data_IF_548371114302
#
_entry.id   IF_548371114302
#
_cell.length_a   1.000
_cell.length_b   1.000
_cell.length_c   1.000
_cell.angle_alpha   90.00
_cell.angle_beta   90.00
_cell.angle_gamma   90.00
#
_symmetry.space_group_name_H-M   'P 1'
#
loop_
_entity.id
_entity.type
_entity.pdbx_description
1 polymer ?
#
# COMPACT_ATOMS: atom_id res chain seq x y z
N UNK A 1 -22.63 90.91 -43.45
CA UNK A 1 -21.66 90.78 -42.83
C UNK A 1 -21.34 89.00 -42.50
N UNK A 2 -20.25 88.85 -42.80
CA UNK A 2 -19.59 87.22 -42.35
C UNK A 2 -18.91 87.38 -41.04
N UNK A 3 -19.31 86.16 -40.80
CA UNK A 3 -18.15 85.45 -39.61
C UNK A 3 -19.02 84.81 -38.75
N UNK A 4 -18.16 83.24 -38.32
CA UNK A 4 -18.28 82.38 -37.30
C UNK A 4 -19.02 81.37 -38.17
N UNK A 5 -18.64 80.28 -38.31
CA UNK A 5 -18.74 78.83 -38.63
C UNK A 5 -17.72 78.28 -38.90
N UNK A 6 -16.68 78.03 -37.82
CA UNK A 6 -15.59 77.36 -38.11
C UNK A 6 -14.68 76.56 -36.90
N UNK A 7 -15.62 76.86 -35.54
CA UNK A 7 -15.08 76.55 -34.15
C UNK A 7 -15.99 74.98 -33.79
N UNK A 8 -16.45 74.72 -34.01
CA UNK A 8 -17.33 73.48 -33.59
C UNK A 8 -17.38 72.31 -34.46
N UNK A 9 -16.08 72.47 -35.02
CA UNK A 9 -15.79 70.67 -35.78
C UNK A 9 -15.06 70.02 -35.32
N UNK A 10 -13.48 70.61 -34.47
CA UNK A 10 -12.15 70.14 -33.58
C UNK A 10 -12.33 69.36 -32.74
N UNK A 11 -13.58 69.81 -31.64
CA UNK A 11 -13.62 69.38 -30.57
C UNK A 11 -14.48 67.68 -30.37
N UNK A 12 -15.08 67.26 -31.36
CA UNK A 12 -15.52 65.83 -31.66
C UNK A 12 -14.95 65.07 -32.32
N UNK A 13 -13.59 65.11 -32.71
CA UNK A 13 -12.28 63.77 -32.92
C UNK A 13 -11.78 63.61 -31.81
N UNK A 14 -11.69 64.31 -31.29
CA UNK A 14 -10.89 63.82 -30.04
C UNK A 14 -11.12 63.07 -28.55
N UNK A 15 -12.59 63.07 -28.65
CA UNK A 15 -13.35 62.29 -27.63
C UNK A 15 -13.61 60.99 -28.08
N UNK A 16 -13.68 60.74 -29.23
CA UNK A 16 -14.17 59.42 -30.26
C UNK A 16 -12.84 58.46 -29.99
N UNK A 17 -11.46 58.88 -29.86
CA UNK A 17 -10.60 58.23 -30.12
C UNK A 17 -9.79 57.45 -28.34
N UNK A 18 -10.23 58.15 -27.45
CA UNK A 18 -10.00 58.40 -26.29
C UNK A 18 -10.85 57.09 -25.74
N UNK A 19 -12.14 56.68 -25.99
CA UNK A 19 -12.93 55.51 -25.36
C UNK A 19 -12.85 54.29 -26.24
N UNK A 20 -12.11 54.47 -27.46
CA UNK A 20 -11.72 53.16 -28.03
C UNK A 20 -10.47 52.63 -27.47
N UNK A 21 -9.61 53.31 -26.94
CA UNK A 21 -8.43 52.42 -26.09
C UNK A 21 -8.94 51.94 -24.69
N UNK A 22 -9.82 52.45 -24.60
CA UNK A 22 -9.68 51.75 -23.08
C UNK A 22 -11.05 50.50 -22.52
N UNK A 23 -11.37 49.95 -24.28
CA UNK A 23 -12.15 49.09 -24.21
C UNK A 23 -11.34 47.27 -24.45
N UNK A 24 -9.96 47.78 -24.76
CA UNK A 24 -9.38 46.49 -25.33
C UNK A 24 -8.13 46.14 -24.41
N UNK A 25 -8.38 46.37 -23.06
CA UNK A 25 -7.52 46.48 -22.19
C UNK A 25 -8.15 45.46 -21.37
N UNK A 26 -9.34 45.06 -20.96
CA UNK A 26 -10.06 43.87 -20.07
C UNK A 26 -9.44 42.69 -20.98
N UNK A 27 -8.05 42.66 -20.24
CA UNK A 27 -7.74 41.04 -21.13
C UNK A 27 -8.36 40.71 -20.11
N UNK A 28 -8.79 38.98 -21.52
CA UNK A 28 -9.02 37.87 -21.29
C UNK A 28 -7.72 37.03 -20.52
N UNK A 29 -8.44 37.20 -19.03
CA UNK A 29 -7.53 36.34 -18.66
C UNK A 29 -7.80 35.32 -18.95
N UNK A 30 -6.83 34.41 -20.46
CA UNK A 30 -6.90 32.90 -20.48
C UNK A 30 -6.75 32.77 -19.33
N UNK A 31 -7.84 31.93 -18.29
CA UNK A 31 -8.18 31.14 -17.45
C UNK A 31 -6.97 29.86 -18.16
N UNK A 32 -5.71 29.46 -18.08
CA UNK A 32 -4.73 28.49 -18.15
C UNK A 32 -5.52 27.38 -17.54
N UNK A 33 -6.18 26.70 -18.57
CA UNK A 33 -6.69 25.34 -18.26
C UNK A 33 -6.07 25.14 -16.68
N UNK A 34 -6.30 25.03 -15.81
CA UNK A 34 -5.70 24.44 -14.16
C UNK A 34 -5.32 22.63 -14.73
N UNK A 35 -4.08 22.66 -15.12
CA UNK A 35 -2.92 21.53 -15.24
C UNK A 35 -3.13 20.87 -14.28
N UNK A 36 -3.64 19.22 -14.66
CA UNK A 36 -4.16 18.58 -13.89
C UNK A 36 -2.83 16.73 -14.15
N UNK A 37 -2.25 16.88 -13.05
CA UNK A 37 -1.47 15.56 -12.71
C UNK A 37 -2.35 14.47 -13.21
N UNK A 38 -2.40 13.63 -13.71
CA UNK A 38 -3.35 12.50 -14.33
C UNK A 38 -2.97 11.37 -13.78
N UNK A 39 -3.21 10.55 -12.45
CA UNK A 39 -2.84 9.21 -11.92
C UNK A 39 -3.77 8.46 -12.01
N UNK A 40 -3.09 6.81 -13.02
CA UNK A 40 -3.25 6.19 -12.82
C UNK A 40 -3.67 4.72 -11.50
N UNK A 41 -4.79 4.62 -10.86
CA UNK A 41 -5.07 3.94 -10.18
C UNK A 41 -5.73 2.82 -10.09
N UNK A 42 -5.07 1.02 -10.68
CA UNK A 42 -5.23 -0.08 -10.60
C UNK A 42 -4.99 -0.74 -9.35
N UNK A 43 -6.85 -1.16 -8.90
CA UNK A 43 -6.89 -1.82 -7.47
C UNK A 43 -7.95 -2.40 -7.73
N UNK A 44 -8.12 -3.76 -6.63
CA UNK A 44 -9.26 -4.82 -6.86
C UNK A 44 -10.39 -4.16 -6.11
N UNK A 45 -11.40 -3.33 -6.57
CA UNK A 45 -12.43 -2.82 -6.01
C UNK A 45 -13.60 -4.29 -6.20
N UNK A 46 -13.39 -5.55 -6.68
CA UNK A 46 -13.89 -6.39 -6.48
C UNK A 46 -13.25 -7.76 -6.15
N UNK A 47 -14.37 -8.67 -6.35
CA UNK A 47 -13.11 -10.08 -6.18
C UNK A 47 -13.23 -10.64 -4.92
N UNK A 48 -11.95 -11.32 -4.42
CA UNK A 48 -11.57 -11.54 -2.98
C UNK A 48 -10.93 -10.72 -2.25
N UNK A 49 -10.05 -9.83 -2.97
CA UNK A 49 -9.32 -8.55 -2.15
C UNK A 49 -10.32 -7.02 -2.16
N UNK A 50 -11.49 -7.14 -2.37
CA UNK A 50 -12.06 -5.92 -2.56
C UNK A 50 -12.20 -5.03 -1.49
N UNK A 51 -12.03 -5.66 0.12
CA UNK A 51 -11.91 -5.11 0.88
C UNK A 51 -10.91 -4.03 1.63
N UNK A 52 -9.56 -4.84 0.91
CA UNK A 52 -8.27 -4.06 0.90
C UNK A 52 -7.77 -3.00 -0.12
N UNK A 53 -8.72 -3.07 -1.64
CA UNK A 53 -8.14 -2.52 -2.59
C UNK A 53 -9.68 -0.92 -2.15
N UNK A 54 -10.80 -0.93 -1.41
CA UNK A 54 -11.64 0.07 -1.10
C UNK A 54 -10.75 0.81 0.42
N UNK A 55 -10.30 0.14 1.08
CA UNK A 55 -9.28 1.14 2.40
C UNK A 55 -8.24 1.48 1.66
N UNK A 56 -7.41 0.65 0.33
CA UNK A 56 -5.95 1.57 -0.66
C UNK A 56 -7.23 2.78 -0.98
N UNK A 57 -7.94 2.91 -1.66
CA UNK A 57 -8.65 3.65 -2.43
C UNK A 57 -8.94 4.91 -1.55
N UNK A 58 -9.30 4.68 -0.43
CA UNK A 58 -9.75 5.70 0.56
C UNK A 58 -8.50 6.23 1.21
N UNK A 59 -7.62 5.62 1.96
CA UNK A 59 -6.11 6.16 1.99
C UNK A 59 -5.78 7.40 1.16
N UNK A 60 -5.82 6.69 -0.46
CA UNK A 60 -5.03 7.66 -1.65
C UNK A 60 -5.83 8.77 -1.44
N UNK A 61 -7.39 9.15 -1.82
CA UNK A 61 -8.31 9.63 -1.70
C UNK A 61 -7.69 11.30 -0.53
N UNK A 62 -7.63 10.52 0.33
CA UNK A 62 -7.46 11.21 2.35
C UNK A 62 -6.20 11.99 1.37
N UNK A 63 -5.45 11.33 1.34
CA UNK A 63 -3.80 12.11 0.66
C UNK A 63 -3.84 13.06 0.05
N UNK A 64 -4.92 12.47 -1.54
CA UNK A 64 -5.34 13.74 -2.83
C UNK A 64 -5.58 14.55 -2.28
N UNK A 65 -6.73 14.87 -1.60
CA UNK A 65 -7.32 16.00 -0.20
C UNK A 65 -6.78 16.48 -0.02
N UNK A 66 -5.28 16.22 0.85
CA UNK A 66 -4.58 17.01 1.69
C UNK A 66 -3.41 17.71 0.62
N UNK A 67 -2.99 16.84 -0.45
CA UNK A 67 -2.25 17.39 -1.27
C UNK A 67 -2.82 18.65 -2.32
N UNK A 68 -4.19 18.49 -2.34
CA UNK A 68 -4.85 19.65 -3.24
C UNK A 68 -5.03 20.60 -2.55
N UNK A 69 -5.48 20.74 -1.39
CA UNK A 69 -5.81 21.40 -0.10
C UNK A 69 -4.61 22.35 0.10
N UNK A 70 -3.72 22.07 0.10
CA UNK A 70 -2.35 22.70 0.56
C UNK A 70 -1.93 23.27 -1.32
N UNK A 71 -2.28 23.45 -1.98
CA UNK A 71 -2.22 24.52 -3.33
C UNK A 71 -1.58 23.14 -4.48
N UNK A 72 -1.85 21.72 -4.31
CA UNK A 72 -1.48 20.97 -5.62
C UNK A 72 0.65 20.62 -5.24
N UNK A 73 0.94 20.60 -6.95
CA UNK A 73 2.07 20.31 -6.94
C UNK A 73 2.48 21.84 -7.34
N UNK A 74 3.28 22.38 -6.11
CA UNK A 74 3.27 24.00 -6.54
C UNK A 74 4.65 24.29 -7.98
N UNK A 75 5.79 22.93 -8.06
CA UNK A 75 6.51 23.39 -9.16
C UNK A 75 5.89 23.18 -10.45
N UNK A 76 4.48 22.55 -10.71
CA UNK A 76 4.20 22.64 -11.40
C UNK A 76 2.88 23.81 -11.38
N UNK A 77 2.85 24.88 -10.46
CA UNK A 77 1.65 26.22 -10.83
C UNK A 77 0.64 25.70 -10.04
N UNK A 78 0.89 24.87 -9.19
CA UNK A 78 -0.15 24.66 -8.50
C UNK A 78 -1.25 23.48 -9.05
N UNK A 79 -1.14 22.57 -9.84
CA UNK A 79 -1.46 21.61 -10.50
C UNK A 79 -2.02 20.78 -9.60
N UNK A 80 -3.42 20.22 -9.79
CA UNK A 80 -3.84 19.46 -8.87
C UNK A 80 -3.93 17.64 -9.11
N UNK A 81 -4.01 17.46 -8.65
CA UNK A 81 -3.26 15.15 -8.23
C UNK A 81 -5.14 15.48 -9.23
N UNK A 82 -5.27 14.34 -9.37
CA UNK A 82 -6.20 13.64 -9.85
C UNK A 82 -5.90 11.95 -10.29
N UNK A 83 -6.91 11.27 -9.23
CA UNK A 83 -6.45 9.67 -9.61
C UNK A 83 -7.77 8.87 -10.41
N UNK A 84 -6.99 8.59 -10.98
CA UNK A 84 -8.52 7.81 -12.14
C UNK A 84 -8.17 5.84 -11.53
N UNK A 85 -9.39 5.84 -11.34
CA UNK A 85 -9.61 4.43 -10.84
C UNK A 85 -10.15 3.00 -12.21
N UNK A 86 -9.10 1.81 -11.44
CA UNK A 86 -9.67 0.98 -12.67
C UNK A 86 -9.85 -0.24 -11.12
N UNK A 87 -10.36 -1.26 -11.36
CA UNK A 87 -11.02 -2.57 -10.67
C UNK A 87 -10.05 -3.59 -11.96
N UNK A 88 -9.48 -3.74 -10.57
CA UNK A 88 -8.47 -5.32 -11.41
C UNK A 88 -9.47 -6.73 -11.12
N UNK A 89 -10.67 -6.52 -10.32
CA UNK A 89 -11.50 -7.73 -10.10
C UNK A 89 -10.29 -8.78 -9.66
N UNK A 90 -8.64 -8.48 -8.97
CA UNK A 90 -7.92 -9.46 -8.39
C UNK A 90 -7.79 -10.49 -9.23
N UNK A 91 -7.70 -10.03 -11.22
CA UNK A 91 -7.66 -10.52 -11.93
C UNK A 91 -5.94 -10.38 -12.82
N UNK A 92 -5.44 -10.73 -13.19
CA UNK A 92 -4.10 -10.44 -13.94
C UNK A 92 -4.71 -9.76 -15.32
N UNK A 93 -5.40 -10.29 -16.06
CA UNK A 93 -5.40 -9.73 -17.55
C UNK A 93 -6.89 -8.99 -17.36
N UNK A 94 -7.21 -8.22 -16.17
CA UNK A 94 -7.84 -7.53 -16.04
C UNK A 94 -6.80 -6.20 -15.61
N UNK A 95 -5.63 -5.96 -14.82
CA UNK A 95 -4.58 -5.31 -14.45
C UNK A 95 -4.14 -4.94 -15.33
N UNK A 96 -3.48 -5.57 -16.40
CA UNK A 96 -3.23 -5.46 -17.98
C UNK A 96 -3.78 -4.68 -18.95
N UNK A 97 -5.13 -4.66 -18.99
CA UNK A 97 -6.11 -4.24 -19.73
C UNK A 97 -6.08 -2.96 -19.20
N UNK A 98 -6.55 -2.73 -18.49
CA UNK A 98 -7.13 -1.69 -17.49
C UNK A 98 -5.21 -0.62 -17.62
N UNK A 99 -4.31 -0.88 -17.36
CA UNK A 99 -3.28 -0.23 -17.57
C UNK A 99 -3.04 0.02 -18.78
N UNK A 100 -3.16 -0.83 -20.33
CA UNK A 100 -3.03 -0.22 -21.38
C UNK A 100 -4.26 0.81 -21.31
N UNK A 101 -5.22 0.74 -21.17
CA UNK A 101 -6.43 2.19 -21.20
C UNK A 101 -6.11 3.19 -20.01
N UNK A 102 -5.60 3.23 -19.20
CA UNK A 102 -5.33 4.12 -18.59
C UNK A 102 -3.92 5.05 -19.06
N UNK A 103 -3.15 4.52 -19.36
CA UNK A 103 -2.23 4.92 -20.98
C UNK A 103 -2.66 5.64 -22.11
N UNK A 104 -3.43 4.99 -22.56
CA UNK A 104 -3.94 5.37 -24.26
C UNK A 104 -4.84 6.17 -23.95
N UNK A 105 -6.28 5.87 -23.06
CA UNK A 105 -7.03 6.55 -22.88
C UNK A 105 -7.64 7.92 -21.99
N UNK A 106 -7.28 7.04 -21.18
CA UNK A 106 -7.09 8.37 -20.00
C UNK A 106 -6.04 9.49 -19.78
N UNK A 107 -4.46 8.82 -20.81
CA UNK A 107 -3.12 9.85 -20.76
C UNK A 107 -2.70 10.03 -19.81
N UNK A 108 -2.53 9.26 -18.41
CA UNK A 108 -2.20 8.88 -17.48
C UNK A 108 -0.35 9.40 -17.37
N UNK A 109 0.14 10.14 -16.25
CA UNK A 109 1.47 10.60 -16.37
C UNK A 109 2.24 9.18 -15.60
N UNK A 110 1.28 8.62 -14.83
CA UNK A 110 2.23 7.84 -13.66
C UNK A 110 1.29 7.06 -13.48
N UNK A 111 1.62 5.50 -13.26
CA UNK A 111 0.82 4.47 -12.68
C UNK A 111 1.04 4.20 -11.19
N UNK A 112 -0.16 4.17 -10.82
CA UNK A 112 -0.15 3.53 -9.39
C UNK A 112 -0.81 2.18 -8.34
N UNK A 113 -0.74 0.91 -8.04
CA UNK A 113 -1.60 0.19 -7.47
C UNK A 113 -0.65 -1.23 -7.75
N UNK A 114 -0.84 -2.90 -7.41
CA UNK A 114 -2.25 -3.08 -7.82
C UNK A 114 -2.42 -3.89 -6.28
N UNK A 115 -1.97 -3.95 -5.72
CA UNK A 115 -2.15 -4.94 -4.46
C UNK A 115 -1.77 -6.28 -4.38
N UNK A 116 -2.48 -6.66 -5.51
CA UNK A 116 -2.43 -8.84 -5.69
C UNK A 116 -0.82 -8.56 -6.48
N UNK A 117 -0.14 -9.67 -6.06
CA UNK A 117 1.19 -9.34 -6.55
C UNK A 117 1.28 -10.38 -8.09
N UNK A 118 0.23 -11.34 -8.11
CA UNK A 118 -0.38 -11.95 -9.52
C UNK A 118 -0.62 -10.59 -10.10
N UNK A 119 -1.70 -9.65 -10.38
CA UNK A 119 -1.97 -8.68 -11.01
C UNK A 119 -0.24 -7.68 -11.12
N UNK A 120 0.04 -6.99 -10.24
CA UNK A 120 0.78 -6.03 -10.35
C UNK A 120 2.01 -6.71 -11.32
N UNK A 121 2.70 -7.91 -11.17
CA UNK A 121 3.66 -8.25 -12.22
C UNK A 121 3.44 -8.05 -13.43
N UNK A 122 2.88 -8.58 -14.09
CA UNK A 122 2.39 -8.46 -15.57
C UNK A 122 1.90 -7.00 -15.93
N UNK A 123 1.42 -6.44 -15.02
CA UNK A 123 0.90 -5.15 -14.75
C UNK A 123 2.01 -3.83 -15.27
N UNK A 124 3.27 -4.30 -14.61
CA UNK A 124 4.12 -3.61 -14.35
C UNK A 124 5.23 -3.77 -15.72
N UNK A 125 5.18 -4.66 -16.31
CA UNK A 125 5.52 -5.00 -17.90
C UNK A 125 4.31 -4.06 -18.44
N UNK A 126 3.74 -3.63 -18.64
CA UNK A 126 2.66 -2.63 -19.80
C UNK A 126 3.07 -1.12 -19.47
N UNK A 127 3.67 -0.89 -18.09
CA UNK A 127 4.02 0.48 -17.76
C UNK A 127 5.55 0.49 -18.44
N UNK A 128 6.48 -0.36 -17.96
CA UNK A 128 7.71 -0.53 -19.11
C UNK A 128 7.89 -0.19 -20.61
N UNK A 129 6.88 -1.34 -21.10
CA UNK A 129 6.30 -0.71 -22.17
C UNK A 129 6.70 0.34 -23.04
N UNK A 130 5.54 1.04 -22.31
CA UNK A 130 4.82 2.55 -22.64
C UNK A 130 6.11 3.53 -21.77
N UNK A 131 7.16 2.85 -21.32
CA UNK A 131 7.56 4.25 -20.39
C UNK A 131 6.94 5.26 -19.60
N UNK A 132 6.16 4.13 -18.98
CA UNK A 132 5.42 5.64 -17.98
C UNK A 132 5.67 5.11 -16.83
N UNK A 133 6.44 5.69 -15.58
CA UNK A 133 6.44 5.66 -14.16
C UNK A 133 5.07 4.41 -13.27
N UNK A 134 5.70 3.41 -12.31
CA UNK A 134 4.87 2.98 -12.01
C UNK A 134 5.09 2.57 -10.28
N UNK A 135 4.51 3.21 -9.33
CA UNK A 135 4.75 3.22 -8.26
C UNK A 135 4.18 2.56 -7.21
N UNK A 136 4.84 0.71 -6.97
CA UNK A 136 4.11 0.08 -6.49
C UNK A 136 3.60 0.11 -4.88
N UNK A 137 3.08 0.25 -3.89
CA UNK A 137 2.56 0.85 -2.81
C UNK A 137 3.07 -0.87 -2.16
N UNK A 138 2.04 -1.89 -2.38
CA UNK A 138 1.96 -2.82 -1.63
C UNK A 138 2.55 -4.35 -1.74
N UNK A 139 2.29 -4.36 -3.34
CA UNK A 139 2.40 -6.04 -3.97
C UNK A 139 4.16 -6.43 -3.60
N UNK A 140 4.33 -7.55 -3.12
CA UNK A 140 5.50 -8.12 -2.15
C UNK A 140 6.32 -8.86 -2.87
N UNK A 141 5.66 -9.61 -3.94
CA UNK A 141 6.43 -10.87 -5.02
C UNK A 141 7.95 -10.16 -5.36
N UNK A 142 8.94 -10.84 -4.77
CA UNK A 142 10.32 -10.28 -5.08
C UNK A 142 10.81 -10.12 -6.87
N UNK A 143 9.58 -10.81 -7.57
CA UNK A 143 10.24 -10.50 -8.86
C UNK A 143 9.51 -9.76 -9.48
N UNK A 144 8.71 -8.52 -8.99
CA UNK A 144 7.77 -7.42 -9.42
C UNK A 144 9.41 -6.45 -9.47
N UNK A 145 10.56 -6.35 -8.29
CA UNK A 145 11.37 -5.83 -9.01
C UNK A 145 12.59 -6.42 -9.19
N UNK A 146 12.88 -7.50 -9.72
CA UNK A 146 13.55 -7.98 -10.05
C UNK A 146 13.39 -8.04 -11.68
N UNK A 147 12.38 -7.87 -12.69
CA UNK A 147 12.38 -7.86 -13.67
C UNK A 147 13.57 -6.75 -14.76
N UNK A 148 14.36 -6.01 -14.23
CA UNK A 148 15.36 -5.71 -14.84
C UNK A 148 14.43 -4.22 -15.28
N UNK A 149 13.59 -3.68 -14.98
CA UNK A 149 12.29 -2.54 -15.62
C UNK A 149 12.90 -1.09 -14.91
N UNK A 150 13.10 -0.05 -15.31
CA UNK A 150 13.66 0.94 -15.05
C UNK A 150 12.30 2.07 -14.51
N UNK A 151 11.31 1.91 -15.01
CA UNK A 151 10.19 2.32 -14.47
C UNK A 151 9.23 2.27 -13.29
N UNK A 152 9.52 0.87 -12.94
CA UNK A 152 9.20 -0.22 -11.57
C UNK A 152 9.43 0.54 -10.35
N UNK A 153 9.28 1.45 -9.49
CA UNK A 153 9.36 1.91 -7.52
C UNK A 153 8.43 1.29 -6.77
N UNK A 154 8.80 0.27 -6.26
CA UNK A 154 8.32 -0.52 -4.53
C UNK A 154 8.65 0.25 -3.56
N UNK A 155 7.34 0.60 -2.81
CA UNK A 155 7.38 1.35 -1.37
C UNK A 155 7.90 0.41 -0.19
N UNK A 156 6.61 -1.15 -0.48
CA UNK A 156 6.65 -2.05 0.50
C UNK A 156 7.89 -3.33 0.37
N UNK A 157 8.21 -3.26 1.57
CA UNK A 157 9.18 -4.29 1.74
C UNK A 157 8.60 -6.23 0.82
N UNK A 158 9.84 -6.41 0.34
CA UNK A 158 9.32 -7.67 -0.61
C UNK A 158 9.50 -8.67 0.20
N UNK A 159 8.78 -10.39 -0.27
CA UNK A 159 8.52 -11.32 0.31
C UNK A 159 9.79 -12.02 1.04
N UNK A 160 10.66 -12.11 0.61
CA UNK A 160 11.97 -12.29 0.85
C UNK A 160 12.32 -11.82 2.26
N UNK A 161 11.95 -10.49 2.78
CA UNK A 161 12.21 -9.69 3.92
C UNK A 161 11.57 -9.70 4.93
N UNK A 162 9.92 -10.30 4.49
CA UNK A 162 8.50 -10.81 5.15
C UNK A 162 9.45 -12.23 5.63
N UNK A 163 9.94 -13.30 4.75
CA UNK A 163 9.85 -14.48 5.51
C UNK A 163 11.15 -14.37 6.36
N UNK A 164 12.22 -13.80 5.69
CA UNK A 164 13.50 -13.87 6.28
C UNK A 164 12.67 -13.28 7.90
N UNK A 165 12.16 -12.20 8.04
CA UNK A 165 11.75 -11.24 9.47
C UNK A 165 10.99 -12.56 10.14
N UNK A 166 9.75 -13.24 9.96
CA UNK A 166 9.31 -14.49 10.15
C UNK A 166 10.36 -15.70 10.76
N UNK A 167 11.02 -15.76 10.33
CA UNK A 167 12.30 -16.36 10.99
C UNK A 167 13.33 -16.29 11.78
N UNK A 168 13.71 -15.06 12.17
CA UNK A 168 14.06 -14.36 12.79
C UNK A 168 13.40 -13.98 14.19
N UNK A 169 11.90 -13.50 13.82
CA UNK A 169 11.00 -13.44 15.31
C UNK A 169 11.14 -14.80 16.03
N UNK A 170 11.04 -16.05 15.22
CA UNK A 170 10.29 -17.20 15.44
C UNK A 170 11.97 -17.79 16.51
N UNK A 171 13.04 -17.40 15.78
CA UNK A 171 14.39 -17.57 16.94
C UNK A 171 14.15 -16.78 18.19
N UNK A 172 14.11 -15.34 17.43
CA UNK A 172 14.16 -14.83 18.84
C UNK A 172 12.99 -15.14 20.24
N UNK A 173 12.20 -15.20 19.72
CA UNK A 173 10.93 -16.07 20.67
C UNK A 173 11.15 -17.15 21.55
N UNK A 174 11.77 -18.35 20.57
CA UNK A 174 12.34 -19.11 21.23
C UNK A 174 13.34 -19.26 21.88
N UNK A 175 14.62 -17.85 21.77
CA UNK A 175 15.53 -17.90 22.95
C UNK A 175 15.18 -16.97 24.37
N UNK A 176 13.72 -15.88 24.09
CA UNK A 176 13.05 -15.48 25.08
C UNK A 176 12.86 -16.53 26.06
N UNK A 177 11.50 -17.02 25.28
CA UNK A 177 10.69 -17.65 26.53
C UNK A 177 10.68 -18.94 26.52
N UNK A 178 12.33 -19.71 25.93
CA UNK A 178 13.02 -20.96 26.65
C UNK A 178 12.09 -22.16 25.61
N UNK A 179 11.32 -22.25 24.62
CA UNK A 179 10.83 -22.88 23.98
C UNK A 179 11.19 -23.33 22.88
N UNK A 180 11.17 -24.68 22.37
CA UNK A 180 11.91 -25.28 21.39
C UNK A 180 10.80 -25.88 20.78
N UNK A 181 11.15 -25.16 19.18
CA UNK A 181 10.00 -25.63 18.21
C UNK A 181 10.91 -26.32 17.29
N UNK A 182 9.98 -27.43 16.51
CA UNK A 182 10.93 -28.38 15.64
C UNK A 182 9.91 -28.51 14.63
N UNK A 183 8.61 -28.57 14.41
CA UNK A 183 8.07 -28.57 13.52
C UNK A 183 7.41 -27.44 13.20
N UNK A 184 7.44 -27.06 11.48
CA UNK A 184 6.51 -26.19 10.88
C UNK A 184 5.22 -26.83 10.02
N UNK A 185 4.45 -26.38 9.85
CA UNK A 185 3.19 -26.28 8.97
C UNK A 185 2.96 -25.23 8.07
N UNK A 186 2.71 -24.82 6.86
CA UNK A 186 2.78 -23.98 6.19
C UNK A 186 1.10 -24.31 5.15
N UNK A 187 0.50 -23.26 5.31
CA UNK A 187 -0.90 -23.08 4.75
C UNK A 187 -1.47 -21.77 3.94
N UNK A 188 -1.09 -21.93 2.80
CA UNK A 188 -1.44 -20.74 1.88
C UNK A 188 -1.97 -20.79 0.48
N UNK A 189 -2.70 -19.12 0.07
CA UNK A 189 -3.36 -19.18 -1.02
C UNK A 189 -2.28 -19.42 -2.26
N UNK A 190 -3.25 -20.50 -3.20
CA UNK A 190 -2.48 -20.76 -4.03
C UNK A 190 -1.96 -19.71 -5.38
N UNK A 191 -1.86 -18.39 -5.15
CA UNK A 191 -1.43 -17.62 -6.28
C UNK A 191 -0.05 -17.48 -5.75
N UNK A 192 0.68 -15.87 -6.59
CA UNK A 192 2.18 -15.71 -6.45
C UNK A 192 2.59 -15.44 -5.50
N UNK A 193 1.49 -14.96 -4.58
CA UNK A 193 2.20 -14.09 -3.36
C UNK A 193 2.29 -14.98 -1.85
N UNK A 194 1.37 -16.37 -2.30
CA UNK A 194 1.50 -17.64 -0.96
C UNK A 194 1.99 -18.56 -1.58
N UNK A 195 2.36 -19.08 -3.11
CA UNK A 195 3.69 -19.61 -3.85
C UNK A 195 4.85 -18.97 -3.15
N UNK A 196 5.03 -17.79 -3.53
CA UNK A 196 6.71 -16.48 -3.42
C UNK A 196 6.75 -16.92 -1.72
N UNK A 197 6.13 -16.88 -0.75
CA UNK A 197 6.57 -17.07 0.39
C UNK A 197 6.81 -18.97 0.83
N UNK A 198 5.64 -19.77 0.80
CA UNK A 198 5.64 -21.32 0.39
C UNK A 198 7.46 -21.55 0.37
N UNK A 199 8.19 -21.04 -0.92
CA UNK A 199 9.19 -21.39 -1.32
C UNK A 199 10.32 -21.13 -0.49
N UNK A 200 10.10 -19.71 -0.15
CA UNK A 200 11.10 -19.15 0.79
C UNK A 200 10.57 -19.87 2.28
N UNK A 201 9.98 -19.63 3.00
CA UNK A 201 9.71 -20.89 3.83
C UNK A 201 10.37 -21.83 4.13
N UNK A 202 10.54 -22.73 2.93
CA UNK A 202 11.15 -24.42 2.71
C UNK A 202 12.47 -23.93 2.71
N UNK A 203 13.04 -22.81 1.92
CA UNK A 203 14.46 -22.92 2.17
C UNK A 203 14.60 -22.65 3.65
N UNK A 204 14.04 -21.49 3.79
CA UNK A 204 14.26 -20.92 5.21
C UNK A 204 14.40 -21.90 6.45
N UNK A 205 13.34 -23.02 6.41
CA UNK A 205 12.75 -24.18 7.45
C UNK A 205 14.55 -24.93 7.25
N UNK A 206 14.80 -25.55 6.33
CA UNK A 206 15.82 -26.36 5.81
C UNK A 206 17.23 -25.55 6.21
N UNK A 207 17.55 -24.65 6.87
CA UNK A 207 18.32 -23.39 6.39
C UNK A 207 18.66 -24.25 8.01
N UNK A 208 17.32 -23.57 8.82
CA UNK A 208 17.30 -23.62 10.38
C UNK A 208 17.08 -24.60 11.14
N UNK A 209 16.72 -25.94 10.55
CA UNK A 209 17.12 -27.34 10.88
C UNK A 209 15.44 -27.59 11.25
N UNK A 210 14.56 -26.84 10.41
CA UNK A 210 12.99 -27.06 10.82
C UNK A 210 12.36 -28.39 10.51
N UNK A 211 11.46 -28.87 10.66
CA UNK A 211 11.16 -30.13 10.48
C UNK A 211 9.95 -29.34 9.51
N UNK A 212 9.51 -29.92 8.00
CA UNK A 212 8.67 -29.63 7.79
C UNK A 212 7.00 -30.50 7.84
N UNK A 213 6.00 -30.59 8.00
CA UNK A 213 5.59 -31.34 8.61
C UNK A 213 3.65 -31.67 7.70
N UNK A 214 3.54 -30.33 7.32
CA UNK A 214 2.72 -29.93 6.61
C UNK A 214 2.79 -28.74 5.20
N UNK A 215 2.68 -28.89 3.69
CA UNK A 215 2.90 -27.65 2.96
C UNK A 215 1.86 -28.02 2.30
N UNK A 216 1.13 -26.92 2.13
CA UNK A 216 -0.52 -27.22 1.55
C UNK A 216 -1.08 -25.70 1.35
N UNK A 217 -0.97 -25.65 -0.19
CA UNK A 217 -2.12 -24.86 -0.78
C UNK A 217 -3.43 -24.81 -1.26
N UNK A 218 -4.12 -23.91 -0.92
CA UNK A 218 -5.50 -23.63 -1.04
C UNK A 218 -6.30 -23.25 -2.01
N UNK A 219 -7.27 -22.68 -2.79
CA UNK A 219 -7.48 -21.75 -3.62
C UNK A 219 -8.30 -20.63 -2.86
N UNK A 220 -7.82 -19.56 -2.76
CA UNK A 220 -8.51 -18.32 -2.67
C UNK A 220 -9.88 -18.17 -2.23
N UNK A 221 -10.47 -18.88 -3.64
CA UNK A 221 -11.95 -18.51 -3.94
C UNK A 221 -12.57 -19.79 -2.55
N UNK A 222 -11.82 -20.41 -1.84
CA UNK A 222 -12.40 -21.94 -0.85
C UNK A 222 -13.49 -21.48 0.23
N UNK A 223 -14.72 -22.00 0.25
CA UNK A 223 -15.85 -21.54 1.11
C UNK A 223 -15.83 -22.61 2.04
N UNK A 224 -14.80 -23.70 2.35
CA UNK A 224 -14.66 -24.52 3.17
C UNK A 224 -13.47 -24.86 3.09
N UNK A 225 -12.28 -24.83 4.88
CA UNK A 225 -11.37 -25.54 4.89
C UNK A 225 -11.21 -26.07 5.81
N UNK A 226 -11.85 -27.01 6.47
CA UNK A 226 -12.32 -28.25 7.01
C UNK A 226 -11.23 -28.94 6.56
N UNK A 227 -11.15 -29.80 5.39
CA UNK A 227 -10.41 -30.73 4.87
C UNK A 227 -8.57 -30.13 5.26
N UNK A 228 -8.28 -28.70 5.17
CA UNK A 228 -7.28 -28.21 5.56
C UNK A 228 -6.73 -28.63 6.69
N UNK A 229 -7.80 -28.10 7.50
CA UNK A 229 -7.61 -27.79 9.34
C UNK A 229 -7.78 -29.83 9.37
N UNK A 230 -7.90 -30.01 9.26
CA UNK A 230 -7.95 -31.82 9.57
C UNK A 230 -6.69 -32.22 9.17
N UNK A 231 -5.93 -32.01 7.81
CA UNK A 231 -4.67 -31.90 7.37
C UNK A 231 -3.67 -31.51 8.48
N UNK A 232 -3.95 -30.52 9.06
CA UNK A 232 -3.00 -29.74 9.87
C UNK A 232 -3.03 -29.97 11.43
N UNK A 233 -4.31 -30.49 12.13
CA UNK A 233 -4.42 -31.56 12.96
C UNK A 233 -3.77 -32.60 12.89
N UNK A 234 -3.72 -33.21 12.09
CA UNK A 234 -3.32 -34.96 11.84
C UNK A 234 -1.45 -34.87 12.11
N UNK A 235 -1.02 -33.19 10.85
CA UNK A 235 0.46 -33.41 11.32
C UNK A 235 0.72 -33.28 12.56
N UNK A 236 0.19 -32.00 13.34
CA UNK A 236 0.68 -31.45 14.35
C UNK A 236 1.84 -31.00 15.01
N UNK A 237 2.15 -29.58 13.51
CA UNK A 237 3.05 -28.82 13.94
C UNK A 237 3.30 -28.10 15.00
N UNK A 238 4.45 -27.64 15.83
CA UNK A 238 4.08 -26.98 16.78
C UNK A 238 4.00 -25.10 16.27
N UNK A 239 4.29 -25.14 14.60
CA UNK A 239 3.86 -23.41 14.49
C UNK A 239 3.02 -23.87 12.93
N UNK A 240 2.43 -22.89 12.97
CA UNK A 240 1.50 -22.97 11.55
C UNK A 240 1.80 -21.52 10.87
N UNK A 241 2.36 -21.39 9.83
CA UNK A 241 2.74 -20.21 8.93
C UNK A 241 1.41 -20.35 8.36
N UNK A 242 1.42 -19.21 8.19
CA UNK A 242 0.11 -18.58 7.10
C UNK A 242 -0.12 -17.26 6.00
N UNK A 243 -0.61 -17.66 4.93
CA UNK A 243 -0.66 -16.70 3.99
C UNK A 243 -1.92 -16.78 3.39
N UNK A 244 -3.18 -15.73 3.58
CA UNK A 244 -5.02 -16.27 3.42
C UNK A 244 -5.12 -14.49 2.90
N UNK A 245 -6.32 -13.89 2.10
CA UNK A 245 -6.64 -13.02 2.20
C UNK A 245 -8.14 -12.49 3.02
N UNK A 246 -8.92 -11.92 2.92
CA UNK A 246 -9.58 -11.63 4.02
C UNK A 246 -10.69 -12.73 4.44
N UNK A 247 -11.12 -13.30 3.53
CA UNK A 247 -12.58 -14.22 3.83
C UNK A 247 -11.91 -15.16 3.93
N UNK A 248 -10.66 -16.10 3.70
CA UNK A 248 -10.12 -17.06 3.75
C UNK A 248 -9.10 -17.45 5.42
N UNK A 249 -8.73 -15.94 5.21
CA UNK A 249 -8.16 -15.91 7.04
C UNK A 249 -9.17 -16.16 8.01
N UNK A 250 -10.12 -15.01 8.32
CA UNK A 250 -11.32 -15.59 8.90
C UNK A 250 -12.07 -16.46 8.95
N UNK A 251 -12.22 -17.68 7.41
CA UNK A 251 -12.61 -19.05 7.77
C UNK A 251 -11.38 -19.89 8.22
N UNK A 252 -10.36 -19.83 8.30
CA UNK A 252 -9.31 -20.60 8.30
C UNK A 252 -9.38 -20.36 10.31
N UNK A 253 -9.07 -18.81 10.70
CA UNK A 253 -8.85 -18.68 11.95
C UNK A 253 -10.00 -19.32 12.78
N UNK A 254 -11.77 -19.17 12.29
CA UNK A 254 -12.41 -19.66 12.96
C UNK A 254 -12.70 -21.28 13.16
N UNK A 255 -11.96 -21.85 11.45
CA UNK A 255 -11.96 -23.24 11.71
C UNK A 255 -11.09 -23.82 12.67
N UNK A 256 -9.88 -23.24 12.36
CA UNK A 256 -8.64 -23.94 13.42
C UNK A 256 -9.15 -23.74 15.38
N UNK A 257 -10.00 -22.77 15.21
CA UNK A 257 -10.94 -23.07 16.75
C UNK A 257 -11.77 -23.80 16.68
N UNK A 258 -12.80 -24.00 16.13
CA UNK A 258 -13.69 -24.88 16.30
C UNK A 258 -12.94 -26.28 16.06
N UNK A 259 -12.21 -26.91 15.48
CA UNK A 259 -11.37 -27.90 15.43
C UNK A 259 -10.80 -28.40 17.00
N UNK A 260 -10.35 -27.46 17.78
CA UNK A 260 -9.71 -27.27 18.65
C UNK A 260 -8.38 -27.49 18.58
N UNK A 261 -7.32 -26.92 17.42
CA UNK A 261 -6.47 -27.17 16.90
C UNK A 261 -4.96 -26.40 18.27
N UNK A 262 -4.06 -27.70 18.17
CA UNK A 262 -3.27 -26.89 19.26
C UNK A 262 -2.10 -26.49 18.76
N UNK A 263 -1.41 -25.53 18.35
CA UNK A 263 -0.02 -25.01 18.13
C UNK A 263 0.57 -24.52 19.75
N UNK A 264 1.93 -24.43 19.13
CA UNK A 264 2.74 -23.35 20.03
C UNK A 264 2.51 -21.83 19.35
N UNK A 265 2.25 -21.14 17.89
CA UNK A 265 2.36 -20.48 17.37
C UNK A 265 1.59 -20.09 15.99
N UNK A 266 0.59 -19.25 15.92
CA UNK A 266 0.19 -18.98 14.18
C UNK A 266 0.95 -17.92 14.18
N UNK A 267 1.97 -17.73 12.78
CA UNK A 267 2.40 -16.78 12.21
C UNK A 267 1.70 -16.44 10.95
N UNK A 268 1.15 -15.43 10.76
CA UNK A 268 0.45 -14.64 9.43
C UNK A 268 1.16 -13.91 8.85
N UNK A 269 0.88 -13.31 7.81
CA UNK A 269 1.80 -12.63 6.70
C UNK A 269 0.59 -11.83 6.31
N UNK A 270 0.51 -10.92 6.73
CA UNK A 270 -0.33 -9.72 6.58
C UNK A 270 -1.71 -10.13 5.75
N UNK A 271 -2.14 -9.31 4.66
CA UNK A 271 -3.24 -9.54 4.04
C UNK A 271 -4.30 -8.92 4.22
N UNK A 272 -4.86 -10.23 4.48
CA UNK A 272 -6.18 -10.79 5.44
C UNK A 272 -6.25 -10.44 6.90
N UNK A 273 -5.30 -11.35 7.52
CA UNK A 273 -5.38 -10.76 9.00
C UNK A 273 -5.04 -9.59 9.41
N UNK A 274 -4.31 -8.70 8.39
CA UNK A 274 -4.16 -7.02 9.12
C UNK A 274 -5.41 -6.44 8.19
N UNK A 275 -6.32 -7.39 7.80
CA UNK A 275 -7.35 -6.49 7.81
C UNK A 275 -8.60 -5.90 8.29
N UNK A 276 -8.98 -4.76 8.60
CA UNK A 276 -9.74 -4.50 9.57
C UNK A 276 -10.99 -4.69 10.10
N UNK A 277 -11.57 -5.84 9.23
CA UNK A 277 -12.78 -6.65 9.33
C UNK A 277 -12.23 -8.31 10.32
N UNK A 278 -11.19 -8.45 10.07
CA UNK A 278 -10.42 -9.45 10.85
C UNK A 278 -10.62 -9.44 12.41
N UNK A 279 -10.26 -8.78 13.01
CA UNK A 279 -10.74 -8.93 14.45
C UNK A 279 -12.10 -9.08 14.73
N UNK A 280 -12.91 -8.39 14.20
CA UNK A 280 -14.31 -8.23 14.23
C UNK A 280 -15.46 -9.37 13.92
N UNK A 281 -14.79 -10.39 13.36
CA UNK A 281 -15.10 -11.52 12.39
C UNK A 281 -14.61 -12.92 13.28
N UNK A 282 -13.89 -12.74 13.70
CA UNK A 282 -12.76 -14.33 14.44
C UNK A 282 -13.27 -13.89 15.91
N UNK A 283 -13.22 -12.54 16.26
CA UNK A 283 -13.07 -12.66 17.73
C UNK A 283 -12.21 -12.97 18.49
N UNK A 284 -12.67 -13.88 19.93
CA UNK A 284 -11.60 -14.50 20.77
C UNK A 284 -10.95 -15.60 20.27
N UNK A 285 -11.44 -15.81 18.83
CA UNK A 285 -10.23 -17.05 18.34
C UNK A 285 -9.09 -16.68 17.34
N UNK A 286 -8.68 -15.24 17.53
CA UNK A 286 -7.69 -14.78 16.63
C UNK A 286 -6.79 -14.40 17.78
N UNK A 287 -7.38 -14.46 19.08
CA UNK A 287 -6.06 -13.87 20.10
C UNK A 287 -5.42 -14.91 20.16
N UNK A 288 -3.71 -14.24 20.64
CA UNK A 288 -2.51 -14.64 20.46
C UNK A 288 -1.82 -15.25 19.41
N UNK A 289 -2.55 -14.78 17.92
CA UNK A 289 -2.05 -14.88 16.29
C UNK A 289 -0.95 -13.88 15.99
N UNK A 290 -0.01 -14.54 15.84
CA UNK A 290 1.54 -13.05 15.52
C UNK A 290 0.74 -13.02 13.98
N UNK A 291 1.26 -11.87 13.60
CA UNK A 291 1.18 -11.00 12.50
C UNK A 291 2.14 -10.34 11.90
N UNK A 292 3.20 -10.51 10.62
CA UNK A 292 3.84 -9.65 10.19
C UNK A 292 3.08 -8.77 9.38
N UNK A 293 3.65 -7.49 9.67
CA UNK A 293 2.88 -6.36 8.80
C UNK A 293 3.76 -5.01 8.31
N UNK A 294 3.60 -4.02 7.79
CA UNK A 294 4.22 -3.40 7.18
C UNK A 294 4.10 -2.11 8.60
N UNK A 295 2.72 -1.97 9.11
CA UNK A 295 3.26 -1.26 10.00
C UNK A 295 1.09 -1.45 10.93
N UNK A 296 1.45 -0.74 12.20
CA UNK A 296 0.66 -0.73 13.69
C UNK A 296 -0.07 0.53 13.58
N UNK A 297 -0.70 0.65 14.19
CA UNK A 297 -1.24 1.97 15.25
C UNK A 297 -0.58 2.68 16.27
N UNK A 298 0.38 1.56 16.76
CA UNK A 298 1.23 1.63 17.97
C UNK A 298 2.41 2.06 17.69
N UNK A 299 2.66 2.58 16.27
CA UNK A 299 3.94 3.18 15.72
C UNK A 299 4.22 4.21 16.24
N UNK A 300 5.66 4.51 17.53
CA UNK A 300 5.38 5.71 17.89
C UNK A 300 6.20 6.79 16.97
N UNK A 301 5.58 7.76 16.11
CA UNK A 301 6.22 8.14 15.18
C UNK A 301 5.48 9.46 15.05
N UNK A 302 6.13 10.83 14.76
CA UNK A 302 5.75 11.77 14.47
C UNK A 302 4.30 11.56 13.40
N UNK A 303 3.08 12.73 13.40
CA UNK A 303 1.82 12.49 12.61
C UNK A 303 0.86 11.00 12.68
N UNK A 304 1.40 10.03 13.39
CA UNK A 304 1.06 8.39 13.33
C UNK A 304 -0.73 8.95 13.82
N UNK A 305 -0.51 9.40 14.86
CA UNK A 305 -1.75 9.53 15.60
C UNK A 305 -2.85 10.43 14.98
N UNK A 306 -2.47 11.12 14.60
CA UNK A 306 -2.95 12.43 13.73
C UNK A 306 -3.82 12.30 12.56
N UNK A 307 -2.83 11.14 11.74
CA UNK A 307 -3.37 11.06 10.23
C UNK A 307 -4.59 9.68 10.80
N UNK A 308 -3.96 8.74 12.09
CA UNK A 308 -4.91 7.87 12.22
C UNK A 308 -6.63 7.91 12.48
N UNK A 309 -6.05 9.45 13.49
CA UNK A 309 -7.76 9.90 14.14
C UNK A 309 -8.59 10.36 12.97
N UNK A 310 -7.71 11.15 11.46
CA UNK A 310 -8.46 11.81 10.42
C UNK A 310 -8.86 10.75 10.05
N UNK A 311 -7.91 9.78 9.61
CA UNK A 311 -9.05 8.59 8.72
C UNK A 311 -9.71 7.26 9.33
N UNK A 312 -9.54 7.11 10.66
CA UNK A 312 -10.90 6.69 11.41
C UNK A 312 -11.96 7.74 11.59
N UNK A 313 -11.79 8.95 11.71
CA UNK A 313 -13.25 9.86 11.47
C UNK A 313 -13.74 9.62 10.56
N UNK A 314 -13.19 9.93 9.49
CA UNK A 314 -13.89 9.61 8.33
C UNK A 314 -14.11 8.48 7.85
N UNK A 315 -13.50 7.11 7.70
CA UNK A 315 -14.32 6.12 7.24
C UNK A 315 -14.68 5.07 8.08
N UNK A 316 -14.78 5.11 9.81
CA UNK A 316 -15.15 4.38 10.63
C UNK A 316 -13.95 3.16 11.06
N UNK A 317 -12.77 2.95 10.66
CA UNK A 317 -11.78 2.29 10.63
C UNK A 317 -10.13 2.79 10.65
N UNK A 318 -9.53 2.23 11.38
CA UNK A 318 -8.10 2.86 11.24
C UNK A 318 -7.34 2.27 9.91
N UNK A 319 -6.56 2.86 9.70
CA UNK A 319 -5.55 2.79 8.98
C UNK A 319 -4.67 1.33 9.00
N UNK A 320 -4.49 0.41 8.24
CA UNK A 320 -3.62 -0.84 8.00
C UNK A 320 -2.41 -0.62 7.50
N UNK A 321 -1.56 -1.77 7.06
CA UNK A 321 -0.21 -1.26 6.49
C UNK A 321 -0.40 -0.97 5.26
N UNK A 322 -1.29 -2.23 4.86
CA UNK A 322 -1.55 -2.04 3.03
C UNK A 322 -1.85 -0.34 2.41
N UNK A 323 -3.23 0.16 3.81
CA UNK A 323 -3.91 1.89 3.49
C UNK A 323 -2.62 2.52 3.76
N UNK A 324 -1.93 2.50 4.76
CA UNK A 324 -0.96 3.00 4.98
C UNK A 324 -0.01 3.72 3.79
N UNK A 325 0.77 2.01 3.11
CA UNK A 325 1.22 2.25 1.70
C UNK A 325 1.12 3.09 0.68
N UNK A 326 -0.87 2.71 0.81
CA UNK A 326 -1.75 3.37 -0.14
C UNK A 326 -1.34 5.22 -0.27
N UNK A 327 -1.65 5.82 1.26
CA UNK A 327 -1.15 6.83 1.57
C UNK A 327 0.08 7.57 1.10
N UNK A 328 1.06 6.72 1.61
CA UNK A 328 2.57 7.09 1.19
C UNK A 328 2.68 7.28 -0.28
N UNK A 329 2.55 6.27 -0.97
CA UNK A 329 2.51 6.55 -2.49
C UNK A 329 2.21 7.96 -2.86
N UNK A 330 1.06 8.23 -2.94
CA UNK A 330 0.47 9.63 -3.12
C UNK A 330 1.44 10.56 -2.34
N UNK A 331 1.92 10.37 -1.49
CA UNK A 331 2.85 11.56 -0.88
C UNK A 331 4.67 11.65 -1.65
N UNK A 332 5.13 10.27 -2.39
CA UNK A 332 5.93 9.71 -2.62
C UNK A 332 5.81 10.61 -4.24
N UNK A 333 4.73 9.90 -4.96
CA UNK A 333 4.34 10.70 -5.86
C UNK A 333 4.83 12.30 -6.56
N UNK A 334 3.85 12.72 -5.36
CA UNK A 334 4.06 14.33 -5.25
C UNK A 334 5.32 14.77 -5.19
N UNK A 335 6.54 14.33 -3.84
CA UNK A 335 7.47 14.80 -4.17
C UNK A 335 8.58 14.04 -5.45
N UNK A 336 8.03 13.18 -5.96
CA UNK A 336 8.95 13.25 -7.39
C UNK A 336 8.56 13.73 -8.43
N UNK A 337 7.14 14.43 -8.50
CA UNK A 337 6.51 15.59 -9.33
C UNK A 337 7.85 17.04 -9.26
N UNK A 338 7.40 17.50 -7.58
CA UNK A 338 7.75 18.57 -7.24
C UNK A 338 9.53 18.65 -7.48
N UNK A 339 10.24 17.77 -7.72
CA UNK A 339 11.37 17.46 -8.02
C UNK A 339 11.76 17.72 -10.25
N UNK A 340 10.66 16.92 -10.53
CA UNK A 340 10.58 16.68 -11.49
C UNK A 340 10.14 18.24 -12.46
N UNK A 341 9.68 18.94 -11.90
CA UNK A 341 9.05 20.16 -11.96
C UNK A 341 8.28 19.72 -13.56
N UNK A 342 7.94 18.45 -14.08
CA UNK A 342 7.08 18.40 -15.65
C UNK A 342 6.31 17.18 -15.20
N UNK A 343 5.40 16.96 -16.49
CA UNK A 343 4.86 15.89 -16.42
C UNK A 343 5.35 14.51 -17.35
N UNK A 344 6.66 15.24 -18.11
CA UNK A 344 7.33 14.27 -18.80
C UNK A 344 7.46 13.18 -17.87
N UNK A 345 7.11 11.71 -18.45
CA UNK A 345 7.15 10.64 -17.82
C UNK A 345 8.64 9.99 -17.74
N UNK A 346 9.94 10.47 -18.69
CA UNK A 346 11.38 10.52 -18.50
C UNK A 346 11.54 10.90 -17.12
N UNK A 347 11.36 12.23 -16.94
CA UNK A 347 12.02 13.15 -15.65
C UNK A 347 11.30 13.03 -14.86
N UNK A 348 9.70 12.56 -15.00
CA UNK A 348 8.99 11.87 -13.52
C UNK A 348 9.84 10.67 -12.62
N UNK A 349 10.36 9.43 -13.69
CA UNK A 349 10.75 8.43 -13.92
C UNK A 349 12.27 8.77 -13.41
N UNK A 350 12.85 9.72 -13.67
CA UNK A 350 14.20 10.26 -12.64
C UNK A 350 14.02 10.30 -11.44
N UNK A 351 13.05 11.46 -11.18
CA UNK A 351 13.21 12.06 -10.09
C UNK A 351 12.55 10.86 -9.12
N UNK A 352 11.68 10.17 -9.72
CA UNK A 352 11.76 8.28 -8.40
C UNK A 352 12.56 7.75 -7.90
N UNK A 353 13.42 7.54 -9.16
CA UNK A 353 14.75 6.62 -9.17
C UNK A 353 15.95 7.71 -8.05
N UNK A 354 15.94 8.65 -8.13
CA UNK A 354 16.50 10.06 -7.13
C UNK A 354 16.03 10.44 -5.58
N UNK A 355 14.86 9.57 -5.19
CA UNK A 355 14.40 10.08 -4.23
C UNK A 355 15.19 9.18 -2.73
N UNK A 356 14.79 10.30 -1.91
CA UNK A 356 15.13 10.17 -0.92
C UNK A 356 14.62 11.38 -0.18
N UNK A 357 13.73 10.72 1.04
CA UNK A 357 12.50 11.36 1.35
C UNK A 357 12.89 10.75 2.76
N UNK A 358 13.13 11.76 3.90
CA UNK A 358 13.16 11.71 5.54
C UNK A 358 12.33 12.52 5.90
N UNK A 359 11.23 13.09 5.60
CA UNK A 359 10.16 13.82 6.39
C UNK A 359 9.08 14.13 5.73
N UNK A 360 7.91 14.84 6.71
CA UNK A 360 7.04 14.57 5.68
C UNK A 360 6.12 13.41 6.23
N UNK A 361 4.96 14.05 5.41
CA UNK A 361 3.35 13.13 5.75
C UNK A 361 3.80 11.45 5.34
N UNK A 362 4.94 11.24 4.46
CA UNK A 362 5.09 10.18 4.39
C UNK A 362 5.82 9.03 5.46
N UNK A 363 6.72 9.86 6.37
CA UNK A 363 7.35 9.50 7.51
C UNK A 363 6.38 8.45 8.50
N UNK A 364 4.90 8.63 8.54
CA UNK A 364 4.26 7.78 9.13
C UNK A 364 4.82 6.34 9.27
N UNK A 365 5.50 5.82 7.98
CA UNK A 365 6.03 4.52 7.68
C UNK A 365 6.46 3.55 9.04
N UNK A 366 6.92 2.47 9.50
CA UNK A 366 7.56 2.28 10.12
C UNK A 366 9.16 2.57 10.02
N UNK A 367 9.90 3.01 8.97
CA UNK A 367 10.66 2.81 8.52
C UNK A 367 11.08 4.50 8.71
N UNK A 368 12.24 5.02 8.51
CA UNK A 368 13.12 6.27 8.35
C UNK A 368 13.05 6.99 7.37
N UNK A 369 13.59 6.48 6.39
CA UNK A 369 13.46 6.57 4.85
C UNK A 369 12.78 5.84 3.60
N UNK A 370 12.28 6.80 2.82
CA UNK A 370 12.08 6.06 1.07
C UNK A 370 13.45 6.25 0.21
N UNK A 371 13.98 5.59 -0.04
CA UNK A 371 15.09 5.35 -1.40
C UNK A 371 15.07 4.25 -2.04
N UNK A 372 14.71 4.69 -3.58
CA UNK A 372 14.88 3.24 -4.42
C UNK A 372 16.31 3.11 -4.38
N UNK A 373 16.85 1.43 -5.03
CA UNK A 373 17.49 1.20 -5.08
C UNK A 373 17.71 0.85 -6.45
N UNK A 374 18.74 0.45 -7.57
CA UNK A 374 19.22 -0.03 -8.90
C UNK A 374 17.84 -0.90 -9.26
N UNK A 375 17.23 -1.66 -8.28
CA UNK A 375 16.15 -2.31 -8.90
C UNK A 375 14.44 -1.66 -8.91
N UNK A 376 14.43 -0.89 -8.37
CA UNK A 376 13.52 0.28 -7.99
C UNK A 376 12.87 0.13 -6.37
N UNK A 377 13.37 -1.04 -5.89
CA UNK A 377 13.03 -1.30 -4.76
C UNK A 377 13.37 -0.65 -3.07
N UNK A 378 12.13 0.04 -2.53
CA UNK A 378 12.89 1.13 -1.04
C UNK A 378 13.81 0.28 -0.48
N UNK A 379 15.13 0.48 -0.20
CA UNK A 379 15.81 -0.07 0.58
C UNK A 379 15.63 -0.07 2.40
N UNK A 380 15.13 0.72 2.66
CA UNK A 380 14.42 1.07 4.22
C UNK A 380 12.67 0.71 4.40
N UNK A 381 12.82 -0.31 3.75
CA UNK A 381 11.30 -1.07 3.73
C UNK A 381 11.54 -1.85 4.79
N UNK A 382 10.93 -1.80 6.42
CA UNK A 382 11.13 -2.66 7.86
C UNK A 382 9.67 -3.33 7.76
N UNK A 383 9.85 -4.23 8.28
CA UNK A 383 8.20 -4.84 9.15
C UNK A 383 8.26 -4.59 10.42
N UNK A 384 6.92 -5.25 11.39
CA UNK A 384 6.55 -5.43 12.32
C UNK A 384 6.46 -7.02 12.82
N UNK A 385 6.26 -7.25 13.59
CA UNK A 385 5.53 -8.44 13.66
C UNK A 385 4.47 -7.91 15.60
N UNK A 386 3.07 -8.32 14.67
CA UNK A 386 2.25 -8.02 16.19
C UNK A 386 1.86 -9.03 16.73
N UNK A 387 1.29 -9.08 17.74
CA UNK A 387 0.57 -10.04 18.55
C UNK A 387 -0.80 -9.44 18.72
N UNK A 388 -2.28 -10.74 18.61
CA UNK A 388 -3.47 -9.50 18.77
C UNK A 388 -3.69 -10.44 20.51
N UNK A 389 -4.02 -9.80 20.95
CA UNK A 389 -4.98 -10.07 21.97
C UNK A 389 -5.62 -9.18 22.99
N UNK A 390 -6.25 -9.30 24.00
CA UNK A 390 -6.91 -8.16 24.87
C UNK A 390 -6.37 -8.05 26.13
N UNK A 391 -6.72 -6.36 26.12
CA UNK A 391 -5.73 -5.62 27.31
C UNK A 391 -6.69 -5.77 28.36
N UNK A 392 -8.07 -5.66 28.25
CA UNK A 392 -9.61 -5.18 29.03
C UNK A 392 -9.85 -4.07 27.99
N UNK A 393 -10.21 -3.98 27.04
CA UNK A 393 -10.87 -3.37 26.01
C UNK A 393 -10.72 -3.58 24.67
N UNK A 394 -11.03 -5.25 24.70
CA UNK A 394 -11.27 -5.40 23.21
C UNK A 394 -9.75 -6.28 22.71
N UNK A 395 -10.16 -6.82 21.41
CA UNK A 395 -8.51 -7.15 20.48
C UNK A 395 -8.13 -6.23 20.34
N UNK A 396 -6.69 -6.01 20.38
CA UNK A 396 -5.91 -5.36 19.49
C UNK A 396 -4.76 -6.21 19.14
N UNK A 397 -4.15 -5.17 17.98
CA UNK A 397 -2.91 -5.66 17.32
C UNK A 397 -1.67 -5.04 18.51
N UNK A 398 -0.84 -5.55 18.82
CA UNK A 398 -0.20 -4.86 19.78
C UNK A 398 1.48 -5.06 19.18
N UNK A 399 1.98 -3.72 18.73
CA UNK A 399 3.73 -4.74 18.12
C UNK A 399 4.79 -5.22 19.30
N UNK A 400 5.21 -6.08 19.09
CA UNK A 400 5.92 -7.47 19.40
C UNK A 400 7.52 -7.34 19.26
N UNK A 401 7.57 -7.20 18.05
CA UNK A 401 8.82 -7.19 16.90
C UNK A 401 9.24 -6.32 16.11
N UNK A 402 10.07 -5.93 15.63
CA UNK A 402 11.48 -6.36 16.72
C UNK A 402 11.89 -5.65 18.34
N UNK A 403 12.61 -6.33 18.81
CA UNK A 403 12.29 -5.48 20.19
C UNK A 403 12.41 -4.24 20.48
N UNK A 404 13.27 -3.59 19.68
CA UNK A 404 13.25 -1.90 19.83
C UNK A 404 12.06 -1.31 19.44
N UNK A 405 11.08 -2.26 18.38
CA UNK A 405 9.80 -1.49 18.55
C UNK A 405 8.48 -2.05 19.32
N UNK A 406 8.69 -2.66 20.04
CA UNK A 406 8.08 -3.56 21.07
C UNK A 406 7.55 -1.93 22.11
N UNK A 407 5.25 -2.42 22.06
CA UNK A 407 5.07 -2.10 22.93
C UNK A 407 5.75 -2.04 23.82
N UNK A 408 5.82 -0.70 24.79
CA UNK A 408 6.36 -0.66 26.25
C UNK A 408 5.34 -1.14 27.25
N UNK A 409 5.77 -1.85 27.65
CA UNK A 409 5.00 -2.81 29.54
C UNK A 409 4.36 -3.99 28.56
N UNK A 410 4.48 -4.26 27.22
CA UNK A 410 3.47 -5.70 26.37
C UNK A 410 4.62 -6.80 26.57
N UNK A 411 4.50 -8.08 27.04
CA UNK A 411 5.07 -9.03 27.06
C UNK A 411 4.24 -9.91 26.32
N UNK A 412 5.01 -10.53 24.94
CA UNK A 412 4.04 -11.30 23.79
C UNK A 412 3.85 -12.58 24.74
N UNK A 413 2.42 -13.32 24.42
CA UNK A 413 2.07 -14.76 24.78
C UNK A 413 2.45 -15.41 24.31
N UNK A 414 3.55 -16.17 24.67
CA UNK A 414 4.04 -17.71 23.89
C UNK A 414 5.11 -18.44 24.45
N UNK A 415 4.71 -19.85 24.20
CA UNK A 415 3.74 -20.35 23.18
C UNK A 415 2.10 -20.27 23.56
N UNK A 416 1.49 -20.33 22.85
CA UNK A 416 -0.12 -19.75 22.63
C UNK A 416 -0.23 -20.73 23.90
N UNK A 417 -1.30 -20.72 24.91
CA UNK A 417 -1.95 -21.07 25.51
C UNK A 417 -2.75 -22.74 25.72
#
# INVERSE_FOLDING_TARGET
>A
MKRSKSVLLTASLCLTVAVAVLVFSTGASLQAAEEVVRVGNIIPLSGPSASVGQQGQNAREMAVEEINAAGGIQSLGGAKLKMFYADSESKPEKGVAEAERMINTEKVHLLTGCWNSAVTYPTTAVAERYGIPFVVPVSVADKITEQGFKTVFRIAAKDSWWTRDQFAFLKDMQAEFKTEIKTLAFVYENGDWGKGFAGQWRELAEKNGYKIVLDEPYPSTTTDLSPVVQKIRRAGPDVLMLVSNAADAILLTNTLADYKVKLKAIIASGGGHADPSFLKATGGNARYLFDIVEWETDVNKPGVKEINAKFKSRYGYNLAGESVDAYIAVYVIKDALERAGSLDPVKIREALADTDLRSGPAMIASYDAIEFDATGQNKHAALSIVQINDLGNGLERITVWPQGARRAGYTPVFPMP
#
